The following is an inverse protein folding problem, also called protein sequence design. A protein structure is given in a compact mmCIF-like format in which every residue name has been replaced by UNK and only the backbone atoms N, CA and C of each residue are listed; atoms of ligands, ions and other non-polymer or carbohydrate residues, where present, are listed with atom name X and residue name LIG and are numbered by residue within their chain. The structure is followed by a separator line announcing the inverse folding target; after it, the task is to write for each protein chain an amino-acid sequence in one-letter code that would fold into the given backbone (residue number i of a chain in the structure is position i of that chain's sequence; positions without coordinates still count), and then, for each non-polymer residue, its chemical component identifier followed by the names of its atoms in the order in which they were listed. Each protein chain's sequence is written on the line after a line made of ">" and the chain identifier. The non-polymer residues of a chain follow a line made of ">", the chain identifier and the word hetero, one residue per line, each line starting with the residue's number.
data_IF_411322024394
#
_entry.id   IF_411322024394
#
_cell.length_a   1.000
_cell.length_b   1.000
_cell.length_c   1.000
_cell.angle_alpha   90.00
_cell.angle_beta   90.00
_cell.angle_gamma   90.00
#
_symmetry.space_group_name_H-M   'P 1'
#
loop_
_entity.id
_entity.type
_entity.pdbx_description
1 polymer ?
#
# COMPACT_ATOMS: atom_id res chain seq x y z
N UNK A 1 -9.99 32.88 4.02
CA UNK A 1 -10.84 32.36 2.78
C UNK A 1 -9.52 31.89 2.01
N UNK A 2 -8.89 30.32 2.33
CA UNK A 2 -7.42 29.84 1.48
C UNK A 2 -8.33 29.25 -0.02
N UNK A 3 -7.63 29.62 -0.71
CA UNK A 3 -8.27 28.71 -2.34
C UNK A 3 -6.99 27.80 -2.18
N UNK A 4 -7.46 26.71 -3.19
CA UNK A 4 -6.18 25.53 -3.55
C UNK A 4 -7.05 25.47 -5.04
N UNK A 5 -6.67 25.48 -6.30
CA UNK A 5 -6.10 24.96 -7.59
C UNK A 5 -5.90 23.68 -7.38
N UNK A 6 -7.24 22.97 -7.47
CA UNK A 6 -7.61 21.07 -7.96
C UNK A 6 -8.00 21.55 -9.11
N UNK A 7 -7.62 20.35 -10.41
CA UNK A 7 -8.92 19.65 -11.59
C UNK A 7 -10.12 19.39 -11.50
N UNK A 8 -10.65 19.56 -12.36
CA UNK A 8 -11.80 19.39 -12.24
C UNK A 8 -12.22 18.07 -11.60
N UNK A 9 -11.63 17.07 -12.71
CA UNK A 9 -11.85 15.69 -12.04
C UNK A 9 -11.31 15.04 -10.98
N UNK A 10 -10.82 15.71 -10.13
CA UNK A 10 -10.04 15.52 -8.55
C UNK A 10 -11.46 15.93 -7.83
N UNK A 11 -11.56 17.42 -7.84
CA UNK A 11 -12.74 17.98 -7.65
C UNK A 11 -14.03 17.10 -7.19
N UNK A 12 -14.52 16.55 -8.42
CA UNK A 12 -15.71 15.59 -8.70
C UNK A 12 -15.24 14.25 -7.63
N UNK A 13 -14.08 14.03 -7.84
CA UNK A 13 -13.72 12.51 -7.07
C UNK A 13 -14.14 13.24 -5.67
N UNK A 14 -13.57 14.33 -4.90
CA UNK A 14 -13.47 14.63 -3.70
C UNK A 14 -15.12 14.86 -3.05
N UNK A 15 -15.46 16.01 -4.14
CA UNK A 15 -17.16 15.97 -3.88
C UNK A 15 -17.66 14.36 -3.59
N UNK A 16 -17.73 13.55 -4.16
CA UNK A 16 -18.26 12.55 -4.21
C UNK A 16 -18.02 11.72 -3.08
N UNK A 17 -17.06 11.70 -2.83
CA UNK A 17 -16.04 11.26 -1.62
C UNK A 17 -17.21 11.80 0.16
N UNK A 18 -17.50 12.98 -0.43
CA UNK A 18 -17.58 13.85 0.61
C UNK A 18 -19.85 13.72 1.00
N UNK A 19 -20.27 13.28 -0.09
CA UNK A 19 -21.25 12.93 -0.07
C UNK A 19 -21.56 11.64 0.13
N UNK A 20 -20.55 10.74 0.10
CA UNK A 20 -21.00 9.11 0.47
C UNK A 20 -20.88 9.60 1.91
N UNK A 21 -20.37 10.30 2.22
CA UNK A 21 -20.55 10.12 3.96
C UNK A 21 -22.00 11.09 4.62
N UNK A 22 -22.77 11.33 4.07
CA UNK A 22 -24.02 11.80 4.57
C UNK A 22 -24.39 13.26 4.16
N UNK A 23 -25.28 13.10 4.39
CA UNK A 23 -26.23 14.78 4.14
C UNK A 23 -25.14 15.74 5.39
N UNK A 24 -24.39 17.00 5.24
CA UNK A 24 -23.84 17.89 5.70
C UNK A 24 -22.32 17.98 6.05
N UNK A 25 -21.66 16.84 5.28
CA UNK A 25 -20.17 16.54 5.15
C UNK A 25 -19.84 17.74 4.28
N UNK A 26 -18.92 18.37 4.68
CA UNK A 26 -18.08 19.25 3.35
C UNK A 26 -16.63 18.84 2.92
N UNK A 27 -16.74 19.74 1.96
CA UNK A 27 -15.11 19.08 1.10
C UNK A 27 -14.14 19.25 1.88
N UNK A 28 -14.03 20.36 2.99
CA UNK A 28 -13.47 20.59 4.03
C UNK A 28 -13.03 19.07 5.48
N UNK A 29 -13.98 18.62 5.34
CA UNK A 29 -13.78 17.39 6.24
C UNK A 29 -13.85 16.58 5.48
N UNK A 30 -13.96 15.88 4.17
CA UNK A 30 -13.71 15.10 3.54
C UNK A 30 -11.62 15.34 3.19
N UNK A 31 -11.69 16.06 2.65
CA UNK A 31 -10.09 16.66 2.90
C UNK A 31 -8.99 16.40 4.64
N UNK A 32 -9.99 16.81 5.58
CA UNK A 32 -9.28 16.51 6.75
C UNK A 32 -9.09 15.08 6.94
N UNK A 33 -10.29 14.52 6.92
CA UNK A 33 -10.21 13.08 7.42
C UNK A 33 -9.14 12.30 5.97
N UNK A 34 -8.94 12.75 4.70
CA UNK A 34 -7.65 12.08 3.78
C UNK A 34 -6.55 11.93 4.45
N UNK A 35 -6.28 13.57 4.66
CA UNK A 35 -5.33 13.96 5.32
C UNK A 35 -4.79 12.70 6.83
N UNK A 36 -5.88 12.48 7.49
CA UNK A 36 -5.90 11.84 9.11
C UNK A 36 -5.71 10.70 8.93
N UNK A 37 -6.06 9.60 7.39
CA UNK A 37 -5.89 8.72 6.97
C UNK A 37 -4.66 8.57 6.11
N UNK A 38 -3.97 9.63 5.74
CA UNK A 38 -2.53 9.45 5.37
C UNK A 38 -1.67 9.21 6.23
N UNK A 39 -2.00 10.17 7.45
CA UNK A 39 -1.18 9.81 8.30
C UNK A 39 -0.97 8.74 8.94
N UNK A 40 -1.78 8.22 9.56
CA UNK A 40 -1.97 7.19 10.42
C UNK A 40 -1.74 6.01 9.71
N UNK A 41 -1.94 6.08 8.02
CA UNK A 41 -1.33 4.84 7.64
C UNK A 41 0.54 4.98 7.52
N UNK A 42 0.80 6.12 7.52
CA UNK A 42 2.52 6.57 7.36
C UNK A 42 2.68 6.33 8.66
N UNK A 43 2.65 6.45 9.78
CA UNK A 43 2.85 5.80 11.10
C UNK A 43 2.89 4.53 11.22
N UNK A 44 1.66 3.47 11.15
CA UNK A 44 1.27 2.35 10.83
C UNK A 44 2.53 1.71 9.81
N UNK A 45 2.97 2.30 8.87
CA UNK A 45 4.20 1.98 7.92
C UNK A 45 5.55 1.80 8.63
N UNK A 46 5.62 3.12 9.44
CA UNK A 46 6.74 3.50 9.78
C UNK A 46 7.12 2.27 11.32
N UNK A 47 5.91 2.18 12.10
CA UNK A 47 5.93 1.34 13.15
C UNK A 47 6.32 -0.18 12.65
N UNK A 48 5.48 -0.60 11.13
CA UNK A 48 5.92 -2.07 11.50
C UNK A 48 7.27 -2.00 10.47
N UNK A 49 7.88 -0.71 9.65
CA UNK A 49 8.84 -0.86 8.92
C UNK A 49 9.87 -1.22 10.38
N UNK A 50 10.17 -0.84 11.53
CA UNK A 50 11.02 -0.43 12.67
C UNK A 50 10.77 -1.64 13.67
N UNK A 51 9.45 -2.30 13.56
CA UNK A 51 9.28 -3.84 14.30
C UNK A 51 10.23 -4.75 13.33
N UNK A 52 10.00 -5.11 12.04
CA UNK A 52 10.92 -5.71 10.92
C UNK A 52 12.34 -5.51 11.45
N UNK A 53 12.71 -3.82 11.22
CA UNK A 53 14.22 -3.89 11.83
C UNK A 53 14.71 -4.36 12.82
N UNK A 54 13.81 -4.25 13.84
CA UNK A 54 14.34 -4.64 15.13
C UNK A 54 14.56 -6.34 15.18
N UNK A 55 13.45 -6.55 14.42
CA UNK A 55 13.35 -8.07 14.70
C UNK A 55 14.70 -8.99 13.84
N UNK A 56 15.09 -8.05 12.70
CA UNK A 56 16.19 -8.26 11.92
C UNK A 56 17.83 -7.93 12.47
N UNK A 57 17.33 -6.88 13.55
CA UNK A 57 18.93 -6.66 14.59
C UNK A 57 18.90 -7.85 15.30
N UNK A 58 18.31 -8.14 15.94
CA UNK A 58 17.93 -9.29 16.75
C UNK A 58 18.47 -10.78 16.48
N UNK A 59 18.00 -11.18 15.38
CA UNK A 59 18.06 -12.21 14.83
C UNK A 59 19.03 -11.93 13.40
N UNK A 60 19.94 -12.17 13.04
CA UNK A 60 19.88 -11.25 11.46
C UNK A 60 20.59 -12.80 11.13
N UNK A 61 20.66 -13.89 11.98
CA UNK A 61 21.07 -15.32 11.12
C UNK A 61 19.58 -15.87 10.44
N UNK A 62 18.61 -15.71 11.40
CA UNK A 62 17.29 -16.42 11.02
C UNK A 62 16.87 -15.47 10.26
N UNK A 63 16.96 -14.45 9.82
CA UNK A 63 16.48 -13.71 9.02
C UNK A 63 17.12 -14.12 7.54
N UNK A 64 18.76 -14.09 7.40
CA UNK A 64 19.14 -14.33 6.02
C UNK A 64 18.73 -15.97 5.80
N UNK A 65 18.66 -16.66 6.59
CA UNK A 65 17.99 -18.29 6.30
C UNK A 65 16.36 -18.27 6.13
N UNK A 66 15.26 -17.02 6.68
CA UNK A 66 14.32 -16.90 6.11
C UNK A 66 14.24 -16.38 4.25
N UNK A 67 15.44 -15.62 4.24
CA UNK A 67 15.07 -14.51 3.01
C UNK A 67 15.56 -15.87 1.89
N UNK A 68 17.48 -17.05 2.04
CA UNK A 68 17.63 -17.96 1.71
C UNK A 68 16.17 -18.99 0.93
N UNK A 69 15.02 -19.17 1.79
CA UNK A 69 14.06 -19.85 2.20
C UNK A 69 13.05 -19.14 0.86
N UNK A 70 12.55 -18.19 1.27
CA UNK A 70 11.91 -17.30 0.22
C UNK A 70 12.55 -17.37 -1.46
N UNK A 71 13.37 -17.12 -1.45
CA UNK A 71 14.25 -16.98 -2.89
C UNK A 71 13.90 -18.25 -3.49
N UNK A 72 13.91 -19.44 -2.72
CA UNK A 72 14.08 -21.07 -3.12
C UNK A 72 12.08 -20.78 -3.60
N UNK A 73 11.51 -20.45 -3.14
CA UNK A 73 10.11 -20.63 -2.67
C UNK A 73 9.93 -20.02 -4.32
N UNK A 74 10.09 -18.86 -4.40
CA UNK A 74 9.77 -17.95 -5.47
C UNK A 74 10.31 -18.31 -7.38
N UNK A 75 11.44 -18.97 -6.71
CA UNK A 75 12.23 -19.78 -8.10
C UNK A 75 11.01 -20.94 -8.53
N UNK A 76 10.73 -21.67 -7.50
CA UNK A 76 10.26 -22.91 -7.80
C UNK A 76 8.70 -22.58 -8.11
N UNK A 77 8.04 -21.23 -7.88
CA UNK A 77 6.51 -20.86 -8.49
C UNK A 77 7.02 -20.22 -9.54
N UNK A 78 8.16 -19.68 -10.21
CA UNK A 78 8.41 -19.20 -11.18
C UNK A 78 8.41 -20.28 -12.23
N UNK A 79 9.30 -21.30 -11.74
CA UNK A 79 9.24 -22.17 -12.89
C UNK A 79 8.37 -23.18 -13.02
N UNK A 80 7.28 -23.16 -12.05
CA UNK A 80 6.16 -23.89 -12.31
C UNK A 80 5.01 -23.29 -13.34
N UNK A 81 5.30 -21.36 -13.03
CA UNK A 81 4.47 -21.22 -13.84
C UNK A 81 5.36 -20.74 -15.50
N UNK A 82 6.35 -21.00 -15.23
CA UNK A 82 6.38 -21.16 -16.93
C UNK A 82 6.52 -22.21 -17.51
N UNK A 83 6.36 -23.56 -16.88
CA UNK A 83 6.46 -25.01 -17.36
C UNK A 83 4.39 -24.94 -17.73
N UNK A 84 3.62 -24.15 -17.12
CA UNK A 84 2.42 -23.83 -17.28
C UNK A 84 1.59 -22.86 -18.29
N UNK A 85 2.42 -22.59 -18.81
CA UNK A 85 2.07 -21.36 -20.56
C UNK A 85 2.04 -22.39 -21.47
N UNK A 86 0.94 -22.61 -21.85
CA UNK A 86 0.94 -23.49 -23.44
C UNK A 86 0.85 -22.21 -24.52
N UNK A 87 1.82 -21.86 -24.53
CA UNK A 87 2.21 -21.15 -26.04
C UNK A 87 3.58 -21.38 -26.36
N UNK A 88 3.99 -22.73 -26.87
CA UNK A 88 5.15 -22.50 -28.07
C UNK A 88 4.38 -24.39 -29.04
N UNK A 89 3.84 -24.56 -29.64
CA UNK A 89 3.50 -25.61 -30.32
C UNK A 89 3.21 -25.66 -31.83
N UNK A 90 4.25 -24.94 -32.66
CA UNK A 90 3.63 -24.69 -33.91
C UNK A 90 2.71 -25.53 -34.98
#
# INVERSE_FOLDING_TARGET
>A
MTTIKVPKALRDRLSALADEHGRGTTLADALTRLLDEHEATQVRRRMAFEEILTASQADPEAVAKGTRMAARAIEYLQRRKSLHSPEATT
#
